data_IF_770442273571
#
_entry.id   IF_770442273571
#
_cell.length_a   1.000
_cell.length_b   1.000
_cell.length_c   1.000
_cell.angle_alpha   90.00
_cell.angle_beta   90.00
_cell.angle_gamma   90.00
#
_symmetry.space_group_name_H-M   'P 1'
#
loop_
_entity.id
_entity.type
_entity.pdbx_description
1 polymer ?
#
# COMPACT_ATOMS: atom_id res chain seq x y z
N UNK A 1 -4.03 -38.32 3.44
CA UNK A 1 -5.34 -38.48 3.84
C UNK A 1 -6.46 -37.83 4.27
N UNK A 2 -7.81 -37.49 3.28
CA UNK A 2 -9.04 -36.67 3.42
C UNK A 2 -9.23 -36.24 4.84
N UNK A 3 -9.23 -35.24 5.66
CA UNK A 3 -10.03 -34.62 6.70
C UNK A 3 -9.41 -35.12 7.93
N UNK A 4 -8.39 -35.41 8.07
CA UNK A 4 -7.43 -35.17 9.41
C UNK A 4 -6.89 -33.87 9.30
N UNK A 5 -6.67 -33.06 10.56
CA UNK A 5 -5.40 -32.20 10.79
C UNK A 5 -4.59 -32.58 10.35
N UNK A 6 -3.79 -32.51 9.75
CA UNK A 6 -2.59 -33.15 9.42
C UNK A 6 -1.61 -32.32 10.30
N UNK A 7 -0.99 -32.49 11.52
CA UNK A 7 0.17 -31.76 11.88
C UNK A 7 1.12 -32.05 11.36
N UNK A 8 1.90 -30.73 10.52
CA UNK A 8 2.43 -31.05 9.23
C UNK A 8 4.06 -31.15 10.26
N UNK A 9 5.14 -32.05 10.00
CA UNK A 9 6.19 -31.75 10.24
C UNK A 9 7.33 -30.89 10.51
N UNK A 10 6.92 -29.90 10.23
CA UNK A 10 7.00 -28.31 10.13
C UNK A 10 6.32 -27.26 10.22
N UNK A 11 6.90 -26.21 10.76
CA UNK A 11 6.08 -25.39 10.86
C UNK A 11 6.19 -23.68 10.02
N UNK A 12 5.37 -22.92 10.24
CA UNK A 12 5.31 -21.89 8.90
C UNK A 12 6.58 -20.75 9.45
N UNK A 13 7.12 -20.67 10.81
CA UNK A 13 8.27 -19.87 11.40
C UNK A 13 9.87 -20.76 10.76
N UNK A 14 10.01 -22.30 10.70
CA UNK A 14 10.50 -22.78 9.83
C UNK A 14 10.70 -22.59 8.61
N UNK A 15 9.94 -22.36 7.71
CA UNK A 15 9.44 -22.39 6.34
C UNK A 15 9.82 -21.11 5.90
N UNK A 16 9.66 -20.13 6.36
CA UNK A 16 10.35 -19.00 6.82
C UNK A 16 11.71 -18.81 6.43
N UNK A 17 12.59 -19.00 7.82
CA UNK A 17 13.88 -19.28 8.05
C UNK A 17 14.82 -19.71 6.85
N UNK A 18 13.98 -21.15 6.41
CA UNK A 18 14.60 -21.55 5.16
C UNK A 18 14.88 -20.91 4.14
N UNK A 19 13.45 -20.32 4.12
CA UNK A 19 13.61 -18.98 2.37
C UNK A 19 14.78 -17.54 2.74
N UNK A 20 15.33 -17.15 3.82
CA UNK A 20 15.87 -16.08 4.27
C UNK A 20 16.89 -16.75 3.71
N UNK A 21 17.34 -17.59 4.07
CA UNK A 21 18.98 -18.68 3.39
C UNK A 21 19.02 -18.69 2.00
N UNK A 22 19.84 -18.50 1.43
CA UNK A 22 20.39 -18.80 0.24
C UNK A 22 21.77 -19.11 -0.26
N UNK A 23 21.55 -19.69 -1.53
CA UNK A 23 22.54 -20.88 -1.96
C UNK A 23 23.13 -21.64 -1.16
N UNK A 24 24.43 -22.04 -0.11
CA UNK A 24 25.07 -22.90 0.16
C UNK A 24 24.69 -22.85 1.49
N UNK A 25 24.07 -21.46 2.07
CA UNK A 25 23.74 -21.57 3.74
C UNK A 25 22.02 -22.10 3.82
N UNK A 26 21.53 -22.19 2.69
CA UNK A 26 20.16 -22.35 2.31
C UNK A 26 19.92 -24.55 2.15
N UNK A 27 21.15 -24.80 1.15
CA UNK A 27 21.28 -25.93 1.50
C UNK A 27 21.71 -26.87 2.35
N UNK A 28 22.49 -25.83 3.29
CA UNK A 28 22.82 -26.78 4.70
C UNK A 28 21.63 -26.82 5.64
N UNK A 29 21.03 -25.57 5.50
CA UNK A 29 19.70 -25.52 6.67
C UNK A 29 18.82 -26.57 6.10
N UNK A 30 18.63 -26.75 4.84
CA UNK A 30 17.73 -28.02 3.96
C UNK A 30 18.35 -29.12 4.79
N UNK A 31 19.32 -29.74 4.95
CA UNK A 31 20.10 -30.41 5.11
C UNK A 31 19.92 -30.80 6.91
N UNK A 32 20.12 -29.97 7.39
CA UNK A 32 19.33 -30.06 9.04
C UNK A 32 18.17 -30.51 9.57
N UNK A 33 17.26 -30.09 8.45
CA UNK A 33 15.66 -30.59 8.29
C UNK A 33 15.51 -32.22 7.89
N UNK A 34 16.13 -32.77 7.56
CA UNK A 34 16.89 -33.98 6.69
C UNK A 34 16.89 -34.13 5.34
N UNK A 35 16.76 -33.02 4.11
CA UNK A 35 16.70 -33.01 3.03
C UNK A 35 15.46 -32.51 2.20
N UNK A 36 15.41 -32.38 1.12
CA UNK A 36 14.55 -32.49 0.25
C UNK A 36 12.89 -33.51 0.68
N UNK A 37 13.51 -34.49 0.55
CA UNK A 37 13.03 -35.72 0.61
C UNK A 37 12.27 -35.52 1.82
N UNK A 38 12.95 -35.77 3.16
CA UNK A 38 12.05 -35.54 4.06
C UNK A 38 11.40 -34.18 4.96
N UNK A 39 11.06 -33.08 3.91
CA UNK A 39 10.62 -31.81 3.61
C UNK A 39 9.43 -32.10 3.30
N UNK A 40 9.71 -33.05 2.20
CA UNK A 40 8.69 -33.49 1.66
C UNK A 40 7.38 -34.28 2.02
N UNK A 41 8.02 -35.02 2.69
CA UNK A 41 7.22 -36.18 3.61
C UNK A 41 6.38 -35.39 4.34
N UNK A 42 7.01 -34.48 5.49
CA UNK A 42 6.85 -33.50 6.92
C UNK A 42 5.71 -32.90 6.15
N UNK A 43 5.38 -32.13 4.94
CA UNK A 43 4.86 -31.39 4.09
C UNK A 43 3.55 -32.23 3.35
N UNK A 44 3.71 -33.56 3.75
CA UNK A 44 2.62 -34.27 2.97
C UNK A 44 2.25 -33.98 1.30
N UNK A 45 3.55 -33.74 0.70
CA UNK A 45 3.34 -33.63 -1.24
C UNK A 45 4.41 -34.71 -1.23
N UNK A 46 4.21 -35.35 -2.69
CA UNK A 46 4.84 -35.87 -3.49
C UNK A 46 5.96 -34.88 -4.32
N UNK A 47 7.19 -35.31 -4.39
CA UNK A 47 8.31 -35.05 -5.22
C UNK A 47 7.64 -34.64 -6.60
N UNK A 48 7.23 -35.30 -7.19
CA UNK A 48 7.36 -36.12 -8.34
C UNK A 48 5.33 -35.58 -9.11
N UNK A 49 5.04 -35.72 -8.07
CA UNK A 49 3.16 -35.20 -8.45
C UNK A 49 2.52 -34.14 -7.72
N UNK A 50 3.34 -33.34 -6.88
CA UNK A 50 3.08 -32.33 -6.01
C UNK A 50 1.71 -32.47 -4.57
N UNK A 51 1.13 -31.57 -4.85
CA UNK A 51 -0.07 -31.67 -3.86
C UNK A 51 -1.68 -32.71 -4.64
N UNK A 52 -2.18 -33.16 -3.92
CA UNK A 52 -3.40 -33.79 -4.20
C UNK A 52 -4.21 -33.29 -5.12
N UNK A 53 -4.58 -31.78 -4.63
CA UNK A 53 -5.36 -30.48 -5.26
C UNK A 53 -6.23 -30.87 -4.65
N UNK A 54 -7.25 -31.99 -3.58
CA UNK A 54 -7.99 -31.43 -2.92
C UNK A 54 -8.60 -30.09 -2.62
N UNK A 55 -9.85 -29.03 -2.35
CA UNK A 55 -10.13 -28.35 -2.32
C UNK A 55 -9.90 -28.11 -0.09
N UNK A 56 -10.21 -29.15 0.33
CA UNK A 56 -10.33 -29.90 1.39
C UNK A 56 -8.67 -29.25 2.38
N UNK A 57 -7.82 -30.01 1.19
CA UNK A 57 -6.43 -29.99 1.62
C UNK A 57 -6.02 -28.48 1.52
N UNK A 58 -6.14 -28.05 0.55
CA UNK A 58 -5.39 -26.69 -0.05
C UNK A 58 -6.07 -25.63 1.25
N UNK A 59 -7.34 -25.72 1.54
CA UNK A 59 -8.12 -24.89 2.49
C UNK A 59 -7.34 -24.95 3.96
N UNK A 60 -6.82 -26.55 4.44
CA UNK A 60 -6.34 -26.69 5.60
C UNK A 60 -5.06 -26.34 5.57
N UNK A 61 -4.25 -26.51 4.62
CA UNK A 61 -2.70 -25.52 3.95
C UNK A 61 -3.13 -24.35 4.35
N UNK A 62 -4.11 -23.49 3.86
CA UNK A 62 -4.15 -21.98 3.88
C UNK A 62 -4.38 -21.81 5.55
N UNK A 63 -5.21 -22.46 6.14
CA UNK A 63 -5.41 -22.15 7.86
C UNK A 63 -3.95 -22.12 8.48
N UNK A 64 -3.56 -23.60 7.78
CA UNK A 64 -2.46 -23.49 8.98
C UNK A 64 -0.78 -22.79 8.40
N UNK A 65 -0.77 -22.23 7.02
CA UNK A 65 0.49 -21.43 6.53
C UNK A 65 0.36 -20.34 6.36
N UNK A 66 -1.09 -20.22 5.86
CA UNK A 66 -1.11 -18.58 5.76
C UNK A 66 -1.32 -18.70 3.88
N UNK A 67 -1.95 -17.77 3.14
CA UNK A 67 -2.21 -17.27 1.90
C UNK A 67 -0.75 -16.85 1.60
N UNK A 68 -0.39 -17.07 0.42
CA UNK A 68 1.11 -16.51 -0.71
C UNK A 68 0.28 -15.39 -1.48
N UNK A 69 -1.00 -14.36 -0.26
CA UNK A 69 -1.11 -13.60 -0.92
C UNK A 69 -0.51 -11.75 -0.58
N UNK A 70 0.00 -11.12 -1.29
CA UNK A 70 0.85 -9.92 -0.76
C UNK A 70 -0.63 -9.01 -0.47
N UNK A 71 -1.49 -8.56 0.64
CA UNK A 71 -2.23 -7.94 0.78
C UNK A 71 -1.89 -6.40 -0.06
N UNK A 72 -2.93 -5.75 -0.90
CA UNK A 72 -2.74 -4.50 -1.03
C UNK A 72 -2.81 -3.31 -0.28
N UNK A 73 -2.04 -2.29 -0.27
CA UNK A 73 -2.14 -1.14 0.49
C UNK A 73 -3.79 -0.72 0.04
N UNK A 74 -4.46 -0.01 1.41
CA UNK A 74 -5.15 0.15 1.69
C UNK A 74 -5.48 1.82 0.57
N UNK A 75 -6.44 1.78 -0.41
CA UNK A 75 -6.40 3.25 -0.79
C UNK A 75 -6.69 4.35 0.01
N UNK A 76 -5.71 5.56 -0.58
CA UNK A 76 -6.02 6.95 0.03
C UNK A 76 -7.10 7.76 -0.41
N UNK A 77 -8.18 7.92 0.88
CA UNK A 77 -9.43 8.54 0.66
C UNK A 77 -8.56 9.73 -0.34
N UNK A 78 -9.84 10.41 -0.62
CA UNK A 78 -9.81 12.03 -1.55
C UNK A 78 -9.43 12.71 -0.57
N UNK A 79 -9.94 13.25 0.72
CA UNK A 79 -9.61 13.90 1.67
C UNK A 79 -8.11 13.85 2.46
N UNK A 80 -7.66 12.28 2.54
CA UNK A 80 -6.39 11.68 2.87
C UNK A 80 -5.20 12.70 1.76
N UNK A 81 -5.63 12.83 0.75
CA UNK A 81 -5.00 13.63 -0.40
C UNK A 81 -4.75 14.94 -0.88
N UNK A 82 -6.54 15.25 -0.04
CA UNK A 82 -6.06 16.64 -0.02
C UNK A 82 -5.36 17.51 1.06
N UNK A 83 -5.38 16.31 2.74
CA UNK A 83 -4.29 16.88 3.38
C UNK A 83 -3.25 16.44 3.31
N UNK A 84 -2.84 16.00 2.67
CA UNK A 84 -1.21 15.61 2.09
C UNK A 84 -0.74 16.50 1.34
N UNK A 85 -1.70 17.05 0.73
CA UNK A 85 -1.69 18.28 -0.44
C UNK A 85 -1.07 19.76 0.08
N UNK A 86 -2.16 19.63 1.59
CA UNK A 86 -2.05 21.10 1.69
C UNK A 86 -0.79 21.19 2.68
N UNK A 87 -0.44 20.21 2.92
CA UNK A 87 0.93 20.23 3.88
C UNK A 87 2.64 20.62 2.47
N UNK A 88 2.63 20.65 1.82
CA UNK A 88 3.69 21.15 0.96
C UNK A 88 3.73 22.12 1.67
N UNK A 89 5.10 22.38 1.69
CA UNK A 89 5.89 23.94 2.46
C UNK A 89 5.20 25.12 1.33
N UNK A 90 5.13 25.23 0.49
CA UNK A 90 5.25 25.84 -0.45
C UNK A 90 3.36 27.13 -0.32
N UNK A 91 2.91 26.46 0.06
CA UNK A 91 1.06 25.88 0.33
C UNK A 91 0.79 26.75 1.51
N UNK A 92 2.05 25.93 2.42
CA UNK A 92 1.70 26.36 4.01
C UNK A 92 2.17 27.97 3.84
N UNK A 93 3.69 28.54 3.40
CA UNK A 93 3.90 29.68 3.59
C UNK A 93 2.68 30.22 2.88
N UNK A 94 2.07 30.27 1.29
CA UNK A 94 1.05 31.31 1.01
C UNK A 94 0.17 31.63 2.05
N UNK A 95 -0.62 30.40 2.49
CA UNK A 95 -1.60 30.44 3.92
C UNK A 95 -1.17 31.24 4.87
N UNK A 96 -0.01 31.06 5.17
CA UNK A 96 0.23 31.88 6.70
C UNK A 96 0.64 33.49 6.20
N UNK A 97 1.13 33.42 4.97
CA UNK A 97 1.06 35.21 4.08
C UNK A 97 -0.17 35.64 4.23
N UNK A 98 -1.59 34.82 3.55
CA UNK A 98 -2.86 35.10 3.42
C UNK A 98 -3.62 35.50 4.70
N UNK A 99 -2.88 34.31 5.12
CA UNK A 99 -3.78 34.90 6.94
C UNK A 99 -3.32 36.16 7.33
N UNK A 100 -2.13 36.46 7.79
CA UNK A 100 -1.59 38.02 8.06
C UNK A 100 -1.48 38.68 7.27
N UNK A 101 -2.02 38.84 6.37
CA UNK A 101 -2.47 40.31 5.13
C UNK A 101 -3.73 40.13 5.71
N UNK A 102 -4.72 39.09 5.61
CA UNK A 102 -6.06 39.24 5.94
C UNK A 102 -6.62 39.69 7.85
N UNK A 103 -5.49 39.43 8.51
CA UNK A 103 -5.43 39.78 9.95
C UNK A 103 -5.16 41.57 9.81
N UNK A 104 -4.05 41.58 9.11
CA UNK A 104 -3.34 43.19 9.30
C UNK A 104 -4.68 43.92 8.55
N UNK A 105 -5.14 43.23 7.39
CA UNK A 105 -6.63 44.16 6.88
C UNK A 105 -7.76 44.56 8.13
N UNK A 106 -8.24 43.54 8.72
CA UNK A 106 -8.97 44.23 9.72
C UNK A 106 -8.86 45.00 10.76
N UNK A 107 -6.79 44.79 11.35
CA UNK A 107 -6.29 45.40 12.45
C UNK A 107 -5.96 46.74 12.07
N UNK A 108 -5.93 47.37 11.17
CA UNK A 108 -5.45 48.44 10.69
C UNK A 108 -6.06 49.55 11.87
N UNK A 109 -5.42 50.37 12.19
CA UNK A 109 -5.96 51.22 13.32
C UNK A 109 -6.16 52.33 12.54
N UNK A 110 -7.34 53.29 12.96
CA UNK A 110 -7.60 54.34 12.34
C UNK A 110 -6.85 55.46 12.17
N UNK A 111 -5.86 55.63 12.52
CA UNK A 111 -4.99 56.67 12.69
C UNK A 111 -3.94 57.05 11.43
N UNK A 112 -4.32 56.12 10.27
CA UNK A 112 -3.29 56.03 9.21
C UNK A 112 -4.51 57.32 8.38
N UNK A 113 -4.45 58.59 8.14
CA UNK A 113 -5.36 59.51 7.59
C UNK A 113 -4.77 59.72 6.59
N UNK A 114 -3.88 58.70 5.50
CA UNK A 114 -3.38 59.14 4.63
C UNK A 114 -3.61 57.74 3.22
N UNK A 115 -3.97 56.87 3.85
CA UNK A 115 -4.80 56.01 2.54
C UNK A 115 -6.12 55.96 1.93
N UNK A 116 -5.81 56.43 0.67
CA UNK A 116 -7.54 56.12 0.46
C UNK A 116 -8.34 55.37 0.70
N UNK A 117 -9.74 56.06 1.28
CA UNK A 117 -10.92 54.92 1.61
C UNK A 117 -11.19 54.03 0.93
N UNK A 118 -10.78 53.95 -0.56
CA UNK A 118 -10.93 53.04 -1.26
C UNK A 118 -10.06 51.38 -0.96
N UNK A 119 -8.48 51.98 -1.11
CA UNK A 119 -7.62 50.46 -1.02
C UNK A 119 -7.99 50.11 0.50
N UNK A 120 -8.40 50.92 1.48
CA UNK A 120 -8.60 50.44 2.78
C UNK A 120 -9.91 49.16 2.96
N UNK A 121 -11.02 49.53 1.80
CA UNK A 121 -12.08 48.86 1.98
C UNK A 121 -12.04 47.77 0.66
N UNK A 122 -10.94 47.10 0.66
CA UNK A 122 -10.15 46.20 -0.57
C UNK A 122 -9.57 45.46 -0.29
N UNK A 123 -9.00 45.80 1.09
CA UNK A 123 -7.58 45.12 1.44
C UNK A 123 -7.53 43.53 2.12
N UNK A 124 -8.56 43.21 2.09
CA UNK A 124 -9.06 41.34 2.91
C UNK A 124 -9.00 41.00 1.35
N UNK A 125 -9.86 41.50 -0.06
CA UNK A 125 -9.77 41.12 -1.14
C UNK A 125 -8.70 39.85 -1.65
N UNK A 126 -7.22 40.67 -1.46
CA UNK A 126 -5.88 40.37 -1.53
C UNK A 126 -5.45 38.85 -0.87
N UNK A 127 -6.08 39.14 0.33
CA UNK A 127 -5.81 37.72 1.10
C UNK A 127 -6.75 36.56 0.64
N UNK A 128 -8.43 37.39 0.89
CA UNK A 128 -8.61 36.08 -0.05
C UNK A 128 -8.75 35.30 -1.19
N UNK A 129 -8.07 36.24 -2.21
CA UNK A 129 -7.76 35.73 -3.29
C UNK A 129 -6.86 34.96 -3.44
N UNK A 130 -5.05 35.06 -2.36
CA UNK A 130 -4.49 33.87 -2.27
C UNK A 130 -5.27 32.82 -1.46
N UNK A 131 -6.07 32.44 -0.77
CA UNK A 131 -6.95 31.60 -0.52
C UNK A 131 -7.80 30.75 -1.04
N UNK A 132 -8.23 31.50 -2.20
CA UNK A 132 -9.19 30.87 -3.11
C UNK A 132 -8.42 30.16 -4.29
N UNK A 133 -7.12 30.55 -4.28
CA UNK A 133 -5.84 30.25 -5.37
C UNK A 133 -5.87 28.70 -4.76
N UNK A 134 -5.36 28.88 -3.02
CA UNK A 134 -4.93 28.06 -2.64
C UNK A 134 -5.75 26.33 -2.69
N UNK A 135 -6.55 26.86 -2.43
CA UNK A 135 -8.15 25.81 -2.36
C UNK A 135 -7.97 25.25 -3.88
N UNK A 136 -8.26 26.16 -4.77
CA UNK A 136 -8.21 25.40 -6.34
C UNK A 136 -7.03 24.69 -6.74
N UNK A 137 -6.14 24.61 -6.34
CA UNK A 137 -4.45 24.26 -6.15
C UNK A 137 -4.74 22.70 -5.48
N UNK A 138 -4.82 22.54 -4.38
CA UNK A 138 -5.11 21.88 -3.52
C UNK A 138 -6.20 20.47 -4.44
N UNK A 139 -7.49 21.01 -4.71
CA UNK A 139 -8.11 20.52 -5.64
C UNK A 139 -7.80 19.94 -6.56
N UNK A 140 -7.21 20.63 -7.65
CA UNK A 140 -6.67 20.06 -8.72
C UNK A 140 -5.79 19.16 -9.01
N UNK A 141 -4.76 19.49 -7.20
CA UNK A 141 -2.98 18.67 -7.05
C UNK A 141 -3.77 17.20 -6.32
N UNK A 142 -4.83 17.37 -5.59
CA UNK A 142 -5.51 16.04 -4.92
C UNK A 142 -6.48 15.00 -6.20
N UNK A 143 -7.14 15.71 -7.04
CA UNK A 143 -7.68 15.07 -7.73
C UNK A 143 -6.89 14.33 -9.27
N UNK A 144 -6.07 14.95 -9.50
CA UNK A 144 -4.65 14.64 -10.09
C UNK A 144 -4.01 12.89 -9.58
N UNK A 145 -3.64 13.32 -8.14
CA UNK A 145 -2.95 11.96 -6.95
C UNK A 145 -4.16 10.95 -7.60
N UNK A 146 -5.21 11.23 -7.25
CA UNK A 146 -6.42 10.25 -6.64
C UNK A 146 -6.73 9.54 -7.69
N UNK A 147 -6.26 10.12 -8.91
CA UNK A 147 -6.50 9.39 -10.94
C UNK A 147 -5.47 8.88 -10.90
N UNK A 148 -4.18 9.14 -10.43
CA UNK A 148 -2.81 8.10 -10.26
C UNK A 148 -2.95 6.87 -9.57
N UNK A 149 -2.66 7.17 -8.80
CA UNK A 149 -3.41 5.96 -7.52
C UNK A 149 -4.49 5.21 -8.63
N UNK A 150 -6.06 5.81 -8.51
CA UNK A 150 -6.98 4.63 -9.40
C UNK A 150 -5.96 3.70 -10.28
N UNK A 151 -5.49 4.37 -11.21
CA UNK A 151 -4.84 4.03 -12.24
C UNK A 151 -3.50 3.10 -11.74
N UNK A 152 -2.87 3.67 -10.94
CA UNK A 152 -1.41 2.36 -10.34
C UNK A 152 -2.58 1.38 -9.46
N UNK A 153 -3.38 1.53 -9.05
CA UNK A 153 -4.10 0.02 -8.57
C UNK A 153 -4.57 -1.23 -9.99
N UNK A 154 -5.03 -0.24 -11.13
CA UNK A 154 -6.15 -1.02 -11.85
C UNK A 154 -4.78 -1.73 -12.87
N UNK A 155 -3.88 -0.74 -12.48
CA UNK A 155 -2.38 -1.97 -13.45
C UNK A 155 -1.73 -3.07 -12.15
N UNK A 156 -1.81 -2.78 -10.58
CA UNK A 156 -1.37 -3.17 -9.94
C UNK A 156 -2.28 -4.79 -9.97
N UNK A 157 -3.77 -4.63 -10.09
CA UNK A 157 -4.50 -5.83 -9.87
C UNK A 157 -4.58 -6.65 -11.42
N UNK A 158 -3.63 -5.79 -12.20
CA UNK A 158 -3.73 -6.55 -14.02
C UNK A 158 -2.68 -7.48 -13.49
N UNK A 159 -1.58 -6.65 -13.09
CA UNK A 159 -0.70 -7.61 -12.88
C UNK A 159 -0.24 -8.97 -12.15
N UNK A 160 -0.71 -8.55 -11.23
CA UNK A 160 -1.37 -9.41 -10.16
C UNK A 160 -1.82 -10.90 -10.75
N UNK A 161 -2.98 -10.74 -11.59
CA UNK A 161 -3.37 -11.91 -12.42
C UNK A 161 -2.52 -12.41 -13.53
N UNK A 162 -1.87 -11.86 -14.11
CA UNK A 162 -0.79 -11.99 -15.02
C UNK A 162 0.43 -13.08 -14.77
N UNK A 163 0.74 -12.61 -13.38
CA UNK A 163 1.93 -13.25 -12.75
C UNK A 163 1.38 -14.78 -12.33
N UNK A 164 1.19 -15.88 -13.28
CA UNK A 164 1.12 -17.42 -13.49
C UNK A 164 2.44 -18.10 -12.90
N UNK A 165 2.32 -18.79 -12.01
CA UNK A 165 3.30 -19.89 -12.06
C UNK A 165 2.89 -21.06 -12.05
N UNK A 166 3.95 -22.14 -12.79
CA UNK A 166 3.83 -23.22 -13.25
C UNK A 166 3.76 -24.36 -11.87
N UNK A 167 3.11 -24.87 -11.56
CA UNK A 167 3.12 -25.48 -10.17
C UNK A 167 2.89 -27.04 -10.26
N UNK A 168 3.15 -28.39 -9.96
CA UNK A 168 2.49 -29.24 -10.20
C UNK A 168 1.94 -29.72 -8.91
N UNK A 169 0.40 -30.11 -9.27
CA UNK A 169 -1.11 -30.96 -8.67
C UNK A 169 -1.47 -32.04 -9.37
N UNK A 170 -1.48 -33.16 -8.60
CA UNK A 170 -2.26 -34.47 -8.82
C UNK A 170 -0.95 -35.21 -10.31
N UNK A 171 -0.05 -34.69 -10.15
CA UNK A 171 1.00 -35.31 -11.12
C UNK A 171 0.96 -34.21 -12.72
N UNK A 172 0.56 -33.04 -12.70
CA UNK A 172 0.21 -32.25 -13.92
C UNK A 172 0.09 -30.98 -13.15
N UNK A 173 1.12 -30.38 -14.57
CA UNK A 173 1.21 -28.72 -14.60
C UNK A 173 0.60 -28.08 -14.32
N UNK A 174 0.04 -26.72 -13.73
CA UNK A 174 -0.98 -25.93 -13.62
C UNK A 174 -0.10 -24.94 -13.56
N UNK A 175 -0.85 -23.77 -14.03
CA UNK A 175 -0.41 -22.03 -13.66
C UNK A 175 -1.35 -21.81 -13.34
N UNK A 176 -0.98 -21.65 -11.48
CA UNK A 176 -1.96 -20.59 -10.50
C UNK A 176 -1.45 -19.47 -10.06
#
# INVERSE_FOLDING_TARGET
IDGRPAQYGVTLKQLRELMEHRGLEGVARLNEIGGVQELCKKLYTSPSEGLSGSAADLEHRRETFGSNTIPPKPPKTFLQLMWAALQDVTLIILQIAALVSLVLSFYRPVDDKAVDEDEAKHGWIEGLAILLSVIVVVIVTAFNDYSKERQFRGLQNRIEGEHKFSVIRQGEVKQI
#
